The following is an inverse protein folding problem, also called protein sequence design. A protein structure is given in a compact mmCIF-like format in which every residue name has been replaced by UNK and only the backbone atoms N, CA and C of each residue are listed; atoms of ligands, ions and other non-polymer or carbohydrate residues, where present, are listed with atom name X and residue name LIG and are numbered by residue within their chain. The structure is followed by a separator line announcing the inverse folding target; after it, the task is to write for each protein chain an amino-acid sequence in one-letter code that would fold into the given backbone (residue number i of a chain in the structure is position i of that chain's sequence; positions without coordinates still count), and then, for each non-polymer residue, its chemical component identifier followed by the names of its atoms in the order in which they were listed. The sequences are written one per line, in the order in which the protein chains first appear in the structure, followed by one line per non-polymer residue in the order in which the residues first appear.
data_IF_888236790517
#
_entry.id   IF_888236790517
#
_cell.length_a   1.000
_cell.length_b   1.000
_cell.length_c   1.000
_cell.angle_alpha   90.00
_cell.angle_beta   90.00
_cell.angle_gamma   90.00
#
_symmetry.space_group_name_H-M   'P 1'
#
loop_
_entity.id
_entity.type
_entity.pdbx_description
1 polymer ?
#
# COMPACT_ATOMS: atom_id res chain seq x y z
N UNK A 1 -27.64 -11.55 15.29
CA UNK A 1 -27.61 -10.54 15.15
C UNK A 1 -28.44 -9.04 14.39
N UNK A 2 -28.93 -8.30 15.40
CA UNK A 2 -29.77 -7.12 14.77
C UNK A 2 -28.74 -5.97 14.31
N UNK A 3 -29.13 -6.34 12.94
CA UNK A 3 -28.27 -5.48 11.70
C UNK A 3 -28.77 -4.19 12.09
N UNK A 4 -27.47 -3.14 12.92
CA UNK A 4 -27.68 -2.30 13.71
C UNK A 4 -26.74 -1.02 12.45
N UNK A 5 -28.11 -0.53 11.76
CA UNK A 5 -27.21 0.98 10.91
C UNK A 5 -26.77 1.82 11.09
N UNK A 6 -26.38 2.43 10.62
CA UNK A 6 -25.14 3.81 10.65
C UNK A 6 -25.81 4.68 11.65
N UNK A 7 -25.50 4.89 12.72
CA UNK A 7 -26.45 5.55 13.86
C UNK A 7 -25.99 7.13 14.19
N UNK A 8 -24.98 7.24 13.49
CA UNK A 8 -24.24 8.73 13.17
C UNK A 8 -24.60 9.36 12.11
N UNK A 9 -24.75 10.53 11.80
CA UNK A 9 -25.58 11.28 10.53
C UNK A 9 -23.85 11.55 9.48
N UNK A 10 -24.03 11.43 8.43
CA UNK A 10 -22.61 11.86 7.49
C UNK A 10 -22.44 13.27 7.71
N UNK A 11 -21.56 13.81 8.35
CA UNK A 11 -21.21 15.76 8.48
C UNK A 11 -19.36 15.51 8.72
N UNK A 12 -19.43 16.73 8.00
CA UNK A 12 -17.67 16.79 8.27
C UNK A 12 -17.65 17.06 9.56
N UNK A 13 -16.46 16.53 10.06
CA UNK A 13 -15.56 16.68 11.12
C UNK A 13 -14.88 17.94 11.41
N UNK A 14 -13.64 18.14 9.69
CA UNK A 14 -12.99 19.01 10.04
C UNK A 14 -13.68 20.16 9.60
N UNK A 15 -12.97 21.24 9.87
CA UNK A 15 -13.42 22.82 9.17
C UNK A 15 -12.24 23.08 7.88
N UNK A 16 -12.71 23.89 6.92
CA UNK A 16 -12.01 23.90 5.78
C UNK A 16 -10.14 24.14 6.23
N UNK A 17 -10.36 24.83 7.11
CA UNK A 17 -9.08 25.66 7.25
C UNK A 17 -8.14 24.62 8.47
N UNK A 18 -8.86 23.79 8.56
CA UNK A 18 -7.74 22.57 9.55
C UNK A 18 -6.54 21.84 8.51
N UNK A 19 -5.54 22.27 9.06
CA UNK A 19 -4.79 21.53 8.00
C UNK A 19 -3.46 21.07 9.34
N UNK A 20 -3.31 19.63 9.20
CA UNK A 20 -2.01 19.59 10.15
C UNK A 20 -1.11 18.78 9.15
N UNK A 21 -0.11 18.08 9.38
CA UNK A 21 0.98 17.26 8.64
C UNK A 21 1.05 16.12 9.54
N UNK A 22 1.22 15.07 8.45
CA UNK A 22 1.33 13.82 8.96
C UNK A 22 2.89 13.73 9.03
N UNK A 23 3.61 14.21 9.94
CA UNK A 23 4.67 14.02 10.81
C UNK A 23 4.60 13.67 12.42
N UNK A 24 5.49 13.57 12.89
CA UNK A 24 5.38 13.02 14.69
C UNK A 24 4.92 14.91 14.96
N UNK A 25 5.77 15.91 14.59
CA UNK A 25 5.03 17.16 15.02
C UNK A 25 3.40 17.17 15.14
N UNK A 26 3.69 17.58 13.74
CA UNK A 26 2.18 17.32 12.79
C UNK A 26 0.77 16.96 13.57
N UNK A 27 1.35 15.98 13.80
CA UNK A 27 0.19 15.07 14.59
C UNK A 27 0.15 15.21 16.40
N UNK A 28 1.11 15.45 16.99
CA UNK A 28 0.93 15.93 18.36
C UNK A 28 0.59 17.16 18.08
N UNK A 29 0.66 18.10 17.57
CA UNK A 29 -0.42 19.47 17.08
C UNK A 29 -1.39 19.18 17.11
N UNK A 30 -1.98 18.15 16.15
CA UNK A 30 -3.45 18.00 15.80
C UNK A 30 -4.34 17.17 17.14
N UNK A 31 -3.17 16.60 18.14
CA UNK A 31 -3.81 15.82 19.05
C UNK A 31 -3.90 16.81 20.18
N UNK A 32 -3.32 18.32 20.28
CA UNK A 32 -3.40 19.01 21.10
C UNK A 32 -4.40 19.81 21.00
N UNK A 33 -5.11 20.05 19.84
CA UNK A 33 -5.74 20.97 18.85
C UNK A 33 -7.42 20.51 19.53
N UNK A 34 -8.13 21.63 19.29
CA UNK A 34 -9.80 21.18 19.17
C UNK A 34 -10.11 20.31 18.20
N UNK A 35 -9.73 20.44 17.16
CA UNK A 35 -10.00 19.39 15.96
C UNK A 35 -9.72 18.03 16.32
N UNK A 36 -8.99 17.85 17.07
CA UNK A 36 -8.80 16.20 17.20
C UNK A 36 -10.07 15.94 18.48
N UNK A 37 -10.07 17.07 19.80
CA UNK A 37 -11.14 16.72 20.86
C UNK A 37 -12.75 16.35 20.47
N UNK A 38 -12.65 17.03 19.13
CA UNK A 38 -14.16 16.87 17.88
C UNK A 38 -14.37 15.56 17.57
N UNK A 39 -13.06 14.96 16.71
CA UNK A 39 -13.09 14.11 15.92
C UNK A 39 -13.14 12.99 17.00
N UNK A 40 -12.11 12.99 18.05
CA UNK A 40 -12.44 11.94 19.09
C UNK A 40 -13.92 11.76 19.76
N UNK A 41 -14.23 13.12 20.42
CA UNK A 41 -15.93 12.83 20.92
C UNK A 41 -16.78 12.36 19.47
N UNK A 42 -16.72 12.17 18.63
CA UNK A 42 -17.58 11.74 17.47
C UNK A 42 -17.06 10.22 17.04
N UNK A 43 -16.17 9.87 17.71
CA UNK A 43 -15.57 8.11 17.75
C UNK A 43 -15.96 7.78 19.03
N UNK A 44 -16.53 8.54 20.09
CA UNK A 44 -16.62 7.97 21.50
C UNK A 44 -17.54 6.60 21.30
N UNK A 45 -17.28 5.32 21.30
CA UNK A 45 -18.18 4.79 21.60
C UNK A 45 -18.67 3.82 19.91
N UNK A 46 -18.30 4.74 19.07
CA UNK A 46 -18.31 4.66 17.31
C UNK A 46 -17.81 4.07 16.68
N UNK A 47 -18.16 3.58 15.41
CA UNK A 47 -18.97 2.17 15.54
C UNK A 47 -18.26 1.26 16.57
N UNK A 48 -19.44 0.96 17.32
CA UNK A 48 -19.90 -0.22 18.12
C UNK A 48 -19.04 -1.17 17.70
N UNK A 49 -19.13 -2.04 16.51
CA UNK A 49 -18.84 -3.06 16.08
C UNK A 49 -17.26 -2.35 15.47
N UNK A 50 -16.61 -1.82 15.48
CA UNK A 50 -15.14 -1.54 15.60
C UNK A 50 -14.53 -1.97 16.34
N UNK A 51 -13.57 -2.70 16.62
CA UNK A 51 -12.41 -3.28 17.95
C UNK A 51 -11.75 -1.88 18.17
N UNK A 52 -11.07 -1.18 17.26
CA UNK A 52 -10.37 -0.06 17.38
C UNK A 52 -10.68 0.93 18.74
N UNK A 53 -9.74 1.02 19.34
CA UNK A 53 -10.05 2.37 20.11
C UNK A 53 -10.66 3.56 19.32
N UNK A 54 -11.16 4.51 20.23
CA UNK A 54 -12.10 5.76 19.66
C UNK A 54 -10.89 6.62 19.39
N UNK A 55 -9.86 6.80 19.76
CA UNK A 55 -8.59 7.50 19.40
C UNK A 55 -7.80 7.04 18.04
N UNK A 56 -7.86 5.84 17.73
CA UNK A 56 -7.42 5.04 16.85
C UNK A 56 -8.17 5.53 15.48
N UNK A 57 -9.64 5.47 15.96
CA UNK A 57 -10.58 5.34 14.74
C UNK A 57 -10.52 6.70 14.48
N UNK A 58 -10.55 7.63 15.44
CA UNK A 58 -9.94 9.26 15.24
C UNK A 58 -8.36 9.65 14.21
N UNK A 59 -7.45 8.80 14.73
CA UNK A 59 -6.12 8.71 13.75
C UNK A 59 -6.71 8.32 12.59
N UNK A 60 -7.32 7.36 12.40
CA UNK A 60 -7.70 6.93 11.14
C UNK A 60 -8.24 7.93 9.84
N UNK A 61 -9.38 8.18 10.57
CA UNK A 61 -10.09 9.01 10.01
C UNK A 61 -9.21 10.68 9.83
N UNK A 62 -8.54 11.13 10.30
CA UNK A 62 -7.47 12.00 10.29
C UNK A 62 -6.44 12.13 9.29
N UNK A 63 -5.84 11.00 8.92
CA UNK A 63 -4.75 10.16 8.30
C UNK A 63 -5.32 10.59 6.24
N UNK A 64 -6.63 9.79 6.59
CA UNK A 64 -7.13 10.40 5.31
C UNK A 64 -7.59 11.80 4.88
N UNK A 65 -8.10 12.06 5.56
CA UNK A 65 -8.95 13.65 5.56
C UNK A 65 -7.50 14.65 4.90
N UNK A 66 -6.15 14.58 5.83
CA UNK A 66 -4.97 15.19 5.33
C UNK A 66 -4.46 14.59 4.07
N UNK A 67 -4.26 13.39 4.08
CA UNK A 67 -3.65 12.62 2.88
C UNK A 67 -4.77 12.88 1.56
N UNK A 68 -5.85 12.20 1.72
CA UNK A 68 -6.67 12.64 0.92
C UNK A 68 -6.44 11.53 -0.73
N UNK A 69 -6.15 10.07 0.14
CA UNK A 69 -5.91 9.45 -0.84
C UNK A 69 -7.14 8.80 -1.86
N UNK A 70 -6.31 8.61 -3.20
CA UNK A 70 -7.75 8.06 -4.18
C UNK A 70 -7.82 6.42 -3.88
N UNK A 71 -7.43 5.51 -3.49
CA UNK A 71 -7.75 4.40 -3.57
C UNK A 71 -6.81 3.80 -1.54
N UNK A 72 -7.86 3.20 -1.23
CA UNK A 72 -7.57 2.94 0.57
C UNK A 72 -7.84 0.98 0.24
N UNK A 73 -6.72 0.22 0.84
CA UNK A 73 -6.98 -0.84 1.53
C UNK A 73 -7.07 -1.42 2.67
N UNK A 74 -8.26 -1.67 3.08
CA UNK A 74 -8.61 -2.65 4.38
C UNK A 74 -8.30 -3.94 4.32
N UNK A 75 -6.92 -4.68 5.08
CA UNK A 75 -6.52 -5.97 5.25
C UNK A 75 -7.42 -6.09 6.38
N UNK A 76 -8.48 -7.25 6.84
CA UNK A 76 -8.84 -7.80 7.98
C UNK A 76 -10.35 -6.96 8.40
N UNK A 77 -11.36 -6.83 7.34
CA UNK A 77 -13.32 -6.72 7.41
C UNK A 77 -13.78 -6.41 8.90
N UNK A 78 -13.42 -7.99 9.54
CA UNK A 78 -14.26 -8.55 11.01
C UNK A 78 -15.71 -8.07 10.79
N UNK A 79 -15.79 -7.28 11.33
CA UNK A 79 -17.61 -6.48 11.33
C UNK A 79 -17.59 -5.33 10.99
N UNK A 80 -16.82 -5.14 9.97
CA UNK A 80 -17.09 -3.94 9.03
C UNK A 80 -16.89 -2.50 9.71
N UNK A 81 -16.57 -2.62 11.01
CA UNK A 81 -16.90 -1.19 11.92
C UNK A 81 -15.71 -0.25 11.20
N UNK A 82 -14.72 -1.02 11.44
CA UNK A 82 -13.32 0.25 11.20
C UNK A 82 -13.67 0.72 9.55
N UNK A 83 -14.35 -0.25 8.70
CA UNK A 83 -14.44 -0.15 6.89
C UNK A 83 -15.45 1.36 7.59
N UNK A 84 -16.59 1.78 8.54
CA UNK A 84 -17.41 2.77 8.40
C UNK A 84 -16.49 3.69 8.38
N UNK A 85 -15.36 3.75 9.39
CA UNK A 85 -14.47 4.82 9.49
C UNK A 85 -13.65 5.26 8.74
N UNK A 86 -12.96 4.47 7.74
CA UNK A 86 -12.34 4.48 6.34
C UNK A 86 -13.31 5.48 5.58
N UNK A 87 -14.63 4.56 5.05
CA UNK A 87 -15.42 5.45 3.77
C UNK A 87 -15.75 6.68 4.84
N UNK A 88 -16.13 6.70 5.78
CA UNK A 88 -16.52 8.25 6.03
C UNK A 88 -15.24 9.40 6.12
N UNK A 89 -14.16 8.77 6.36
CA UNK A 89 -13.13 9.77 5.95
C UNK A 89 -13.02 10.14 4.67
N UNK A 90 -12.38 9.03 3.87
CA UNK A 90 -12.68 9.30 2.37
C UNK A 90 -13.92 10.02 2.15
N UNK A 91 -15.25 10.04 2.18
CA UNK A 91 -16.27 10.82 1.59
C UNK A 91 -16.41 12.58 1.70
N UNK A 92 -15.63 12.53 3.46
CA UNK A 92 -15.06 13.76 4.05
C UNK A 92 -13.99 14.41 3.50
N UNK A 93 -12.85 13.45 2.85
CA UNK A 93 -12.02 14.10 2.37
C UNK A 93 -12.78 14.62 0.33
N UNK A 94 -13.54 14.12 -0.09
CA UNK A 94 -14.33 14.08 -1.11
C UNK A 94 -13.30 13.34 -2.34
N UNK A 95 -12.50 12.24 -1.63
CA UNK A 95 -11.75 11.49 -2.21
C UNK A 95 -11.63 10.34 -1.97
N UNK A 96 -11.35 9.41 -2.37
CA UNK A 96 -10.77 7.91 -2.27
C UNK A 96 -12.34 6.91 -2.40
N UNK A 97 -11.97 5.43 -2.10
CA UNK A 97 -12.66 4.62 -2.54
C UNK A 97 -11.83 3.02 -1.66
N UNK A 98 -12.79 2.65 -0.63
CA UNK A 98 -12.28 1.64 0.07
C UNK A 98 -12.17 0.03 -0.36
N UNK A 99 -11.01 -0.42 -0.51
CA UNK A 99 -11.07 -2.05 -0.71
C UNK A 99 -11.10 -2.85 0.26
N UNK A 100 -11.40 -3.51 1.59
CA UNK A 100 -12.05 -4.02 2.16
C UNK A 100 -11.64 -5.85 1.94
N UNK A 101 -10.87 -6.12 2.88
CA UNK A 101 -10.72 -7.88 2.89
C UNK A 101 -11.25 -8.69 3.67
N UNK A 102 -12.33 -9.49 3.64
CA UNK A 102 -12.08 -10.88 5.02
C UNK A 102 -12.19 -11.75 3.97
N UNK A 103 -11.42 -12.60 4.31
CA UNK A 103 -11.85 -14.41 3.47
C UNK A 103 -12.87 -14.84 4.24
N UNK A 104 -13.03 -14.59 5.27
CA UNK A 104 -14.49 -15.23 6.05
C UNK A 104 -15.70 -14.49 6.58
N UNK A 105 -15.35 -13.27 5.59
CA UNK A 105 -16.50 -11.98 5.46
C UNK A 105 -18.03 -12.58 5.01
N UNK A 106 -17.65 -13.27 3.70
CA UNK A 106 -18.63 -13.39 2.83
C UNK A 106 -20.33 -12.98 3.00
N UNK A 107 -20.52 -13.97 3.70
CA UNK A 107 -22.02 -13.72 4.40
C UNK A 107 -22.70 -12.92 5.18
N UNK A 108 -21.53 -11.93 6.09
CA UNK A 108 -21.41 -11.51 7.24
C UNK A 108 -20.99 -10.09 6.88
N UNK A 109 -20.47 -9.31 6.12
CA UNK A 109 -19.64 -8.28 5.84
C UNK A 109 -20.81 -7.56 4.80
N UNK A 110 -21.06 -7.87 3.56
CA UNK A 110 -21.95 -7.57 2.77
C UNK A 110 -23.56 -6.90 3.15
N UNK A 111 -23.80 -8.00 4.28
CA UNK A 111 -25.03 -7.45 5.15
C UNK A 111 -24.79 -6.02 6.14
N UNK A 112 -23.67 -6.26 6.61
CA UNK A 112 -23.35 -5.11 7.50
C UNK A 112 -23.05 -3.62 6.62
N UNK A 113 -22.39 -4.15 5.70
CA UNK A 113 -21.94 -2.84 4.89
C UNK A 113 -23.36 -1.91 3.83
N UNK A 114 -23.94 -2.95 3.95
CA UNK A 114 -25.60 -3.10 3.32
C UNK A 114 -26.33 -1.80 4.11
N UNK A 115 -25.82 -1.87 5.39
CA UNK A 115 -26.67 -0.98 6.70
C UNK A 115 -26.17 0.45 6.68
N UNK A 116 -25.29 0.38 6.35
CA UNK A 116 -24.11 2.01 6.63
C UNK A 116 -24.99 3.42 5.63
N UNK A 117 -24.78 4.65 5.96
CA UNK A 117 -26.11 5.02 4.84
C UNK A 117 -25.14 5.34 3.42
N UNK A 118 -26.18 5.73 2.47
CA UNK A 118 -25.80 5.13 1.17
C UNK A 118 -24.57 6.10 0.54
N UNK A 119 -24.07 7.18 1.05
CA UNK A 119 -23.04 7.84 1.03
C UNK A 119 -21.08 7.11 1.16
N UNK A 120 -21.81 6.80 2.39
CA UNK A 120 -20.58 6.13 2.92
C UNK A 120 -20.83 4.56 2.14
N UNK A 121 -21.69 3.75 1.82
CA UNK A 121 -21.79 2.47 0.70
C UNK A 121 -20.93 2.84 -0.40
N UNK A 122 -21.08 3.86 -0.97
CA UNK A 122 -20.63 4.14 -2.23
C UNK A 122 -19.10 4.23 -2.75
N UNK A 123 -18.91 4.69 -1.08
CA UNK A 123 -17.24 4.05 -1.10
C UNK A 123 -16.41 3.03 -0.93
N UNK A 124 -17.30 1.82 -1.01
CA UNK A 124 -16.44 0.36 -0.78
C UNK A 124 -17.03 -0.22 -1.72
N UNK A 125 -15.96 -1.13 -1.74
CA UNK A 125 -15.63 -2.39 -2.31
C UNK A 125 -15.26 -3.45 -1.13
N UNK A 126 -15.98 -4.51 -1.13
CA UNK A 126 -15.99 -5.75 -0.27
C UNK A 126 -15.60 -6.81 -1.53
N UNK A 127 -14.47 -7.50 -0.46
CA UNK A 127 -13.69 -8.64 -1.25
C UNK A 127 -13.68 -9.58 -0.19
N UNK A 128 -14.37 -11.35 -0.76
CA UNK A 128 -14.38 -11.95 -0.04
C UNK A 128 -12.97 -13.04 -0.40
N UNK A 129 -11.58 -12.15 0.21
CA UNK A 129 -10.35 -13.03 -0.59
C UNK A 129 -9.37 -12.16 0.84
N UNK A 130 -8.28 -13.68 0.64
CA UNK A 130 -7.12 -13.22 1.41
C UNK A 130 -5.78 -12.08 0.46
N UNK A 131 -5.48 -11.44 1.24
CA UNK A 131 -4.21 -10.38 1.34
C UNK A 131 -3.54 -11.01 0.26
N UNK A 132 -3.17 -12.04 0.47
CA UNK A 132 -2.02 -12.72 -0.68
C UNK A 132 -2.78 -13.07 -2.17
N UNK A 133 -3.92 -13.06 -2.03
CA UNK A 133 -4.46 -13.65 -3.34
C UNK A 133 -4.37 -11.87 -4.25
N UNK A 134 -5.26 -10.69 -3.13
CA UNK A 134 -5.72 -10.30 -3.55
C UNK A 134 -4.48 -8.71 -4.13
N UNK A 135 -3.53 -8.88 -3.41
CA UNK A 135 -2.13 -8.09 -3.55
C UNK A 135 -1.58 -8.73 -4.92
N UNK A 136 -1.51 -9.94 -4.69
CA UNK A 136 -0.70 -10.69 -6.57
C UNK A 136 -1.91 -10.01 -7.40
N UNK A 137 -2.95 -10.14 -7.43
CA UNK A 137 -3.41 -9.41 -8.23
C UNK A 137 -3.61 -7.79 -8.65
N UNK A 138 -3.13 -7.10 -7.33
CA UNK A 138 -2.95 -5.61 -7.61
C UNK A 138 -1.68 -5.65 -8.37
N UNK A 139 -0.76 -6.01 -7.63
CA UNK A 139 0.84 -6.15 -8.47
C UNK A 139 0.44 -6.81 -9.90
N UNK A 140 -0.11 -7.72 -10.44
CA UNK A 140 -0.06 -8.45 -12.01
C UNK A 140 -0.93 -7.20 -12.32
N UNK A 141 -1.86 -6.50 -12.04
CA UNK A 141 -2.52 -5.32 -12.69
C UNK A 141 -1.92 -3.72 -12.95
N UNK A 142 -0.81 -3.58 -12.36
CA UNK A 142 -0.02 -2.35 -12.06
C UNK A 142 -0.67 -1.28 -11.15
N UNK A 143 -1.13 -1.51 -10.26
CA UNK A 143 -2.51 -1.37 -9.27
C UNK A 143 -1.69 -0.10 -7.82
N UNK A 144 -2.15 0.54 -7.48
CA UNK A 144 -1.56 1.24 -6.49
C UNK A 144 -2.51 1.55 -5.15
N UNK A 145 -1.83 1.83 -3.76
CA UNK A 145 -2.82 2.33 -3.08
C UNK A 145 -2.12 3.70 -2.26
N UNK A 146 -2.61 4.48 -1.84
CA UNK A 146 -2.25 5.74 -1.00
C UNK A 146 -2.31 5.25 0.44
N UNK A 147 -2.99 4.48 0.88
CA UNK A 147 -3.46 4.63 2.32
C UNK A 147 -3.95 2.75 2.28
N UNK A 148 -2.94 2.36 3.20
CA UNK A 148 -3.61 0.42 3.39
C UNK A 148 -3.45 0.74 5.27
N UNK A 149 -4.56 -0.13 5.57
CA UNK A 149 -4.54 -0.42 7.08
C UNK A 149 -4.51 -2.40 6.88
N UNK A 150 -3.89 -2.50 7.84
CA UNK A 150 -3.31 -4.01 8.50
C UNK A 150 -3.79 -4.17 9.80
N UNK A 151 -4.99 -5.13 9.66
CA UNK A 151 -5.54 -5.60 10.40
C UNK A 151 -6.24 -6.69 10.67
N UNK A 152 -5.23 -7.93 9.88
CA UNK A 152 -5.42 -8.77 9.53
C UNK A 152 -5.25 -9.78 10.48
N UNK A 153 -4.48 -11.35 10.12
CA UNK A 153 -3.76 -12.17 11.56
C UNK A 153 -2.72 -11.34 12.05
N UNK A 154 -2.48 -11.32 13.11
CA UNK A 154 -1.42 -11.12 14.39
C UNK A 154 -0.19 -11.63 14.29
N UNK A 155 -0.52 -12.88 13.74
CA UNK A 155 0.85 -13.71 13.77
C UNK A 155 2.30 -13.32 12.64
N UNK A 156 3.07 -13.00 13.48
CA UNK A 156 4.14 -12.87 12.61
C UNK A 156 4.36 -12.73 11.36
N UNK A 157 4.12 -13.74 10.62
CA UNK A 157 4.14 -13.95 9.14
C UNK A 157 3.31 -13.77 8.34
N UNK A 158 2.00 -13.65 9.00
CA UNK A 158 1.04 -12.57 8.37
C UNK A 158 1.42 -11.32 8.33
N UNK A 159 1.34 -10.78 9.61
CA UNK A 159 1.58 -9.51 9.54
C UNK A 159 2.57 -9.39 8.80
N UNK A 160 3.33 -9.65 8.75
CA UNK A 160 5.41 -9.62 7.66
C UNK A 160 4.75 -9.54 6.13
N UNK A 161 3.84 -10.53 5.76
CA UNK A 161 3.47 -10.83 4.64
C UNK A 161 2.75 -9.62 4.21
N UNK A 162 1.69 -9.20 5.00
CA UNK A 162 0.48 -8.25 4.81
C UNK A 162 1.52 -6.77 4.25
N UNK A 163 2.80 -6.78 5.16
CA UNK A 163 3.04 -5.32 5.24
C UNK A 163 4.27 -5.23 4.29
N UNK A 164 4.98 -6.19 3.88
CA UNK A 164 6.20 -6.17 2.51
C UNK A 164 5.10 -6.10 1.14
N UNK A 165 3.98 -6.98 1.53
CA UNK A 165 2.92 -7.22 0.07
C UNK A 165 2.17 -5.96 0.06
N UNK A 166 2.24 -4.92 0.96
CA UNK A 166 1.35 -3.74 0.89
C UNK A 166 2.25 -2.52 0.28
N UNK A 167 3.89 -2.92 0.92
CA UNK A 167 4.76 -1.95 0.55
C UNK A 167 5.34 -2.02 -1.06
N UNK A 168 4.90 -3.17 -1.63
CA UNK A 168 5.06 -3.35 -3.28
C UNK A 168 3.87 -2.69 -4.20
N UNK A 169 2.95 -2.48 -3.87
CA UNK A 169 1.70 -1.80 -4.19
C UNK A 169 1.40 -0.40 -3.52
N UNK A 170 2.49 0.30 -2.68
CA UNK A 170 2.16 1.77 -2.48
C UNK A 170 2.78 2.80 -3.73
N UNK A 171 1.97 4.11 -3.71
CA UNK A 171 2.70 5.01 -4.30
C UNK A 171 3.25 5.52 -3.19
N UNK A 172 4.28 6.46 -3.96
CA UNK A 172 5.51 7.65 -3.20
C UNK A 172 4.15 8.28 -2.05
N UNK A 173 4.67 8.74 -0.77
CA UNK A 173 4.04 8.98 0.01
C UNK A 173 3.23 8.60 0.88
N UNK A 174 2.53 7.48 0.19
CA UNK A 174 1.33 6.68 0.99
C UNK A 174 1.76 6.12 2.18
N UNK A 175 0.82 5.97 3.45
CA UNK A 175 0.66 5.87 4.85
C UNK A 175 -0.10 3.83 4.67
N UNK A 176 1.06 3.47 5.48
CA UNK A 176 0.41 1.90 5.86
C UNK A 176 0.77 2.12 7.84
N UNK A 177 -0.89 1.99 7.75
CA UNK A 177 -1.52 1.85 9.27
C UNK A 177 -1.23 0.13 9.83
N UNK A 178 -0.54 0.10 10.72
CA UNK A 178 -0.58 -1.41 11.56
C UNK A 178 -1.84 -1.34 12.81
N UNK A 179 -2.47 -2.50 13.41
CA UNK A 179 -3.34 -2.62 14.39
C UNK A 179 -2.25 -3.32 15.01
N UNK A 180 -3.31 -3.18 16.70
CA UNK A 180 -2.67 -4.07 17.54
C UNK A 180 -0.70 -3.98 17.34
N UNK A 181 -0.22 -3.13 17.79
CA UNK A 181 1.25 -3.05 18.12
C UNK A 181 1.52 -4.02 19.05
N UNK A 182 1.26 -3.97 19.92
CA UNK A 182 1.39 -4.69 21.22
C UNK A 182 1.39 -6.21 21.47
N UNK A 183 0.86 -6.57 20.50
CA UNK A 183 0.82 -7.91 20.22
C UNK A 183 2.38 -8.28 19.24
N UNK A 184 3.01 -9.55 19.27
CA UNK A 184 3.92 -10.08 18.70
C UNK A 184 4.30 -10.24 17.31
N UNK A 185 3.71 -10.10 16.97
CA UNK A 185 3.66 -10.48 14.72
C UNK A 185 3.40 -8.77 14.68
N UNK A 186 2.44 -8.24 14.79
CA UNK A 186 2.40 -6.51 14.02
C UNK A 186 3.70 -5.36 14.25
N UNK A 187 3.91 -6.43 15.59
CA UNK A 187 5.22 -4.93 16.41
C UNK A 187 6.43 -5.93 15.58
N UNK A 188 6.68 -7.12 15.37
CA UNK A 188 8.47 -7.61 15.10
C UNK A 188 8.09 -7.78 13.37
N UNK A 189 7.61 -7.75 12.92
CA UNK A 189 6.77 -7.33 11.30
C UNK A 189 7.50 -6.50 10.91
N UNK A 190 6.79 -5.15 11.46
CA UNK A 190 7.13 -3.54 11.50
C UNK A 190 9.08 -3.55 12.13
N UNK A 191 9.39 -4.15 12.59
CA UNK A 191 10.77 -3.90 13.17
C UNK A 191 11.12 -4.26 12.24
N UNK A 192 11.53 -5.75 11.52
CA UNK A 192 12.27 -6.36 11.05
C UNK A 192 12.03 -6.06 9.36
N UNK A 193 11.14 -5.14 9.12
CA UNK A 193 10.56 -4.71 8.03
C UNK A 193 11.30 -3.20 8.08
N UNK A 194 11.44 -2.31 8.70
CA UNK A 194 12.32 -1.14 8.91
C UNK A 194 14.05 -1.20 9.18
N UNK A 195 14.27 -2.84 9.02
CA UNK A 195 15.62 -3.13 9.06
C UNK A 195 16.20 -3.12 7.85
N UNK A 196 15.09 -3.41 6.70
CA UNK A 196 16.13 -3.77 5.45
C UNK A 196 15.89 -2.53 4.16
N UNK A 197 14.72 -1.67 4.14
CA UNK A 197 14.53 -0.58 3.34
C UNK A 197 14.66 0.57 3.94
N UNK A 198 15.97 1.66 4.02
CA UNK A 198 16.40 2.41 4.97
C UNK A 198 15.37 3.89 4.58
N UNK A 199 14.50 3.71 3.63
CA UNK A 199 13.80 4.88 3.19
C UNK A 199 12.60 4.81 3.62
N UNK A 200 12.04 3.71 4.08
CA UNK A 200 10.61 3.95 4.92
C UNK A 200 10.54 4.35 5.94
N UNK A 201 9.64 5.17 6.18
CA UNK A 201 9.57 6.27 7.61
C UNK A 201 8.57 5.98 8.40
N UNK A 202 9.14 5.17 9.53
CA UNK A 202 8.34 5.51 10.89
C UNK A 202 7.92 7.05 11.29
N UNK A 203 6.29 7.25 10.80
CA UNK A 203 6.25 8.36 10.99
C UNK A 203 6.21 9.36 12.58
N UNK A 204 6.53 8.41 13.87
CA UNK A 204 6.46 9.24 14.83
C UNK A 204 8.14 8.59 15.52
N UNK A 205 9.01 7.54 14.67
CA UNK A 205 10.24 7.53 15.03
C UNK A 205 10.19 6.88 16.65
N UNK A 206 9.18 5.69 16.91
CA UNK A 206 9.01 4.99 17.85
C UNK A 206 9.69 3.89 17.78
N UNK A 207 9.48 2.94 16.83
CA UNK A 207 9.94 1.42 16.18
C UNK A 207 11.76 1.14 16.36
N UNK A 208 11.93 2.25 16.11
CA UNK A 208 13.53 2.53 16.27
C UNK A 208 13.89 2.55 17.81
N UNK A 209 12.57 2.35 18.93
CA UNK A 209 13.11 3.10 20.22
C UNK A 209 12.84 1.60 21.16
N UNK A 210 12.53 0.61 20.37
CA UNK A 210 12.05 -0.41 21.27
C UNK A 210 13.43 -1.20 22.01
N UNK A 211 12.95 -1.89 23.45
CA UNK A 211 14.37 -1.53 24.14
C UNK A 211 14.63 -3.42 23.70
N UNK A 212 15.76 -3.47 23.31
CA UNK A 212 16.68 -4.42 22.97
C UNK A 212 16.37 -5.59 23.75
N UNK A 213 16.76 -5.33 25.56
CA UNK A 213 16.98 -6.34 26.09
C UNK A 213 15.59 -6.11 27.14
N UNK A 214 14.59 -5.87 26.44
CA UNK A 214 13.16 -5.90 26.97
C UNK A 214 12.14 -6.26 25.74
N UNK A 215 12.11 -7.28 25.20
CA UNK A 215 11.42 -7.46 23.89
C UNK A 215 9.81 -7.76 23.77
N UNK A 216 9.44 -8.03 25.00
CA UNK A 216 7.84 -8.26 25.57
C UNK A 216 7.44 -6.59 25.59
N UNK A 217 8.58 -5.66 26.19
CA UNK A 217 7.78 -4.82 26.71
C UNK A 217 6.94 -3.85 25.66
N UNK A 218 5.74 -3.53 26.39
CA UNK A 218 4.47 -2.76 25.60
C UNK A 218 5.42 -1.69 24.50
N UNK A 219 5.36 -1.63 23.40
CA UNK A 219 5.70 -0.99 22.69
C UNK A 219 5.06 0.81 23.04
N UNK A 220 5.69 2.05 22.45
CA UNK A 220 4.62 3.04 22.18
C UNK A 220 4.23 3.04 21.23
N UNK A 221 2.76 3.20 20.79
CA UNK A 221 2.37 3.78 19.33
C UNK A 221 2.94 4.77 19.08
N UNK A 222 2.88 4.80 17.83
CA UNK A 222 2.77 6.15 16.50
C UNK A 222 2.08 7.01 17.48
N UNK A 223 0.73 7.36 17.65
CA UNK A 223 -0.01 8.28 18.30
C UNK A 223 -0.95 8.15 19.81
N UNK A 224 -0.80 8.64 20.35
CA UNK A 224 -1.68 8.64 21.95
C UNK A 224 -2.35 7.54 22.16
N UNK A 225 -2.27 7.13 23.38
CA UNK A 225 -3.74 6.22 23.28
C UNK A 225 -4.18 5.25 22.32
N UNK A 226 -3.54 4.95 21.64
CA UNK A 226 -4.35 3.65 20.46
C UNK A 226 -2.80 2.92 20.48
N UNK A 227 -2.90 1.58 19.47
CA UNK A 227 -2.36 0.79 19.37
C UNK A 227 -1.88 0.65 17.81
N UNK A 228 -1.26 1.49 17.44
CA UNK A 228 -0.85 1.65 16.04
C UNK A 228 0.35 2.25 15.65
N UNK A 229 1.28 1.76 14.19
CA UNK A 229 2.26 1.85 14.21
C UNK A 229 1.48 2.96 12.32
N UNK A 230 2.46 3.88 12.27
CA UNK A 230 1.92 4.85 11.02
C UNK A 230 3.26 4.39 10.49
N UNK A 231 3.41 4.31 9.12
CA UNK A 231 4.78 4.07 8.55
C UNK A 231 4.26 4.91 7.46
N UNK A 232 5.39 5.66 6.37
CA UNK A 232 5.38 6.57 5.11
C UNK A 232 6.50 5.80 4.25
N UNK A 233 5.58 5.59 3.30
CA UNK A 233 6.29 4.94 1.84
C UNK A 233 7.03 6.48 1.41
N UNK A 234 8.15 6.40 0.83
CA UNK A 234 9.24 7.27 0.09
C UNK A 234 9.00 7.60 -0.23
N UNK A 235 9.05 9.13 -1.09
CA UNK A 235 8.86 10.29 -2.09
C UNK A 235 9.26 9.52 -3.55
N UNK A 236 9.59 8.40 -3.64
CA UNK A 236 9.73 7.65 -4.52
C UNK A 236 9.97 6.09 -4.56
N UNK A 237 10.44 5.53 -5.85
CA UNK A 237 10.56 4.16 -5.67
C UNK A 237 12.41 3.86 -5.80
N UNK A 238 12.59 3.37 -4.54
CA UNK A 238 13.97 3.02 -4.64
C UNK A 238 14.68 1.60 -5.33
N UNK A 239 15.66 2.15 -6.23
CA UNK A 239 16.32 0.34 -6.39
C UNK A 239 17.65 0.65 -6.31
N UNK A 240 18.13 -0.42 -5.53
CA UNK A 240 19.42 -0.41 -4.63
C UNK A 240 20.08 -1.84 -5.39
N UNK A 241 21.20 -2.19 -4.87
CA UNK A 241 22.06 -2.93 -5.18
C UNK A 241 21.12 -4.59 -4.95
N UNK A 242 19.79 -4.12 -4.25
CA UNK A 242 18.93 -5.83 -4.17
C UNK A 242 18.16 -5.83 -5.36
N UNK A 243 18.04 -6.89 -6.48
CA UNK A 243 16.67 -6.42 -7.41
C UNK A 243 15.81 -7.03 -6.79
N UNK A 244 15.03 -5.62 -7.52
CA UNK A 244 13.07 -5.57 -7.44
C UNK A 244 12.73 -5.63 -8.14
N UNK A 245 11.36 -6.59 -8.23
CA UNK A 245 10.45 -6.89 -8.84
C UNK A 245 9.21 -6.24 -8.61
N UNK A 246 9.26 -5.63 -9.98
CA UNK A 246 7.87 -5.11 -10.16
C UNK A 246 6.24 -5.69 -10.90
N UNK A 247 6.81 -7.19 -10.33
CA UNK A 247 5.30 -8.14 -10.61
C UNK A 247 5.29 -8.37 -12.55
N UNK A 248 4.67 -9.66 -12.21
CA UNK A 248 4.24 -9.78 -14.28
C UNK A 248 3.62 -9.49 -14.81
N UNK A 249 3.20 -8.50 -15.60
CA UNK A 249 1.96 -7.76 -15.99
C UNK A 249 1.96 -8.37 -17.32
N UNK A 250 0.46 -8.41 -17.38
CA UNK A 250 0.27 -8.59 -18.98
C UNK A 250 0.31 -7.72 -19.90
N UNK A 251 0.79 -8.54 -21.26
CA UNK A 251 1.75 -7.25 -21.74
C UNK A 251 0.77 -7.54 -23.66
N UNK A 252 0.28 -6.61 -23.80
CA UNK A 252 0.14 -6.87 -25.86
C UNK A 252 0.77 -7.21 -26.48
N UNK A 253 1.89 -7.64 -26.25
CA UNK A 253 3.32 -7.89 -27.07
C UNK A 253 4.17 -8.73 -26.83
N UNK A 254 4.59 -9.50 -27.39
CA UNK A 254 5.94 -10.65 -26.27
C UNK A 254 7.21 -10.02 -26.71
N UNK A 255 7.40 -8.92 -27.19
CA UNK A 255 8.85 -8.52 -27.83
C UNK A 255 8.67 -7.35 -26.93
N UNK A 256 10.41 -7.05 -26.09
CA UNK A 256 10.94 -6.25 -25.18
C UNK A 256 12.02 -6.03 -25.71
N UNK A 257 12.02 -4.69 -26.00
CA UNK A 257 13.63 -4.48 -26.74
C UNK A 257 14.07 -3.36 -26.27
N UNK A 258 13.61 -2.67 -24.57
CA UNK A 258 13.81 -2.04 -23.37
C UNK A 258 13.16 -1.87 -22.12
N UNK A 259 13.20 -0.38 -21.56
CA UNK A 259 12.40 -0.24 -20.17
C UNK A 259 12.20 1.09 -20.53
N UNK A 260 11.34 1.53 -20.70
CA UNK A 260 11.42 3.26 -19.98
C UNK A 260 11.19 3.54 -18.00
N UNK A 261 12.09 4.09 -17.90
CA UNK A 261 12.56 4.92 -16.39
C UNK A 261 12.36 6.36 -16.38
N UNK A 262 10.99 6.47 -15.28
CA UNK A 262 10.75 7.57 -15.13
C UNK A 262 11.77 8.16 -13.34
N UNK A 263 13.13 9.02 -13.79
CA UNK A 263 13.18 9.73 -12.70
C UNK A 263 13.24 10.73 -11.92
N UNK A 264 12.98 10.20 -10.75
CA UNK A 264 12.61 11.09 -9.66
C UNK A 264 13.37 11.87 -9.83
N UNK A 265 15.08 12.01 -9.34
CA UNK A 265 16.11 12.55 -8.84
C UNK A 265 17.31 12.06 -10.08
N UNK A 266 18.12 12.84 -10.46
CA UNK A 266 19.34 12.38 -11.39
C UNK A 266 20.30 11.09 -10.52
N UNK A 267 20.63 10.29 -11.80
CA UNK A 267 21.29 9.19 -11.45
C UNK A 267 22.69 9.24 -12.18
N UNK A 268 23.51 8.34 -11.86
CA UNK A 268 25.03 8.03 -12.02
C UNK A 268 25.79 6.44 -11.27
N UNK A 269 25.43 5.59 -12.25
CA UNK A 269 25.62 4.23 -11.45
C UNK A 269 25.77 3.00 -12.48
N UNK A 270 25.30 2.06 -12.22
CA UNK A 270 25.25 1.27 -12.98
C UNK A 270 24.10 0.48 -12.96
N UNK A 271 22.58 0.35 -13.95
CA UNK A 271 21.64 -0.02 -14.02
C UNK A 271 21.95 -1.64 -14.50
N UNK A 272 21.71 -2.81 -14.02
CA UNK A 272 21.27 -3.96 -14.55
C UNK A 272 19.75 -4.20 -14.33
N UNK A 273 19.45 -4.77 -15.83
CA UNK A 273 18.12 -5.25 -15.78
C UNK A 273 17.77 -6.14 -16.38
N UNK A 274 16.88 -7.19 -15.80
CA UNK A 274 16.11 -8.49 -16.37
C UNK A 274 15.02 -8.37 -16.85
N UNK A 275 14.66 -8.59 -17.93
CA UNK A 275 13.03 -8.74 -18.48
C UNK A 275 12.90 -10.03 -18.75
N UNK A 276 11.60 -10.56 -18.33
CA UNK A 276 11.22 -11.91 -18.68
C UNK A 276 10.09 -11.55 -18.97
N UNK A 277 9.51 -12.72 -20.39
CA UNK A 277 8.36 -12.72 -21.36
C UNK A 277 7.90 -14.43 -21.02
N UNK A 278 6.47 -14.38 -20.81
CA UNK A 278 6.09 -15.49 -20.46
C UNK A 278 4.67 -15.94 -21.45
N UNK A 279 4.77 -17.24 -21.87
CA UNK A 279 3.64 -16.87 -22.61
C UNK A 279 2.89 -17.64 -22.14
N UNK A 280 1.27 -17.87 -21.76
CA UNK A 280 0.45 -19.20 -21.17
C UNK A 280 -0.32 -19.29 -22.55
N UNK A 281 -0.94 -20.03 -22.39
CA UNK A 281 -1.62 -20.82 -23.83
C UNK A 281 -1.37 -21.35 -24.21
N UNK A 282 -0.17 -21.62 -25.02
CA UNK A 282 0.40 -22.62 -25.61
C UNK A 282 1.05 -23.64 -24.89
N UNK A 283 1.62 -24.70 -26.29
CA UNK A 283 1.79 -26.20 -25.67
C UNK A 283 3.04 -25.80 -26.34
N UNK A 284 4.47 -26.44 -25.89
CA UNK A 284 4.72 -26.01 -24.30
C UNK A 284 4.57 -24.44 -24.21
N UNK A 285 4.46 -24.22 -23.41
CA UNK A 285 4.64 -22.71 -22.18
C UNK A 285 6.01 -22.05 -22.62
N UNK A 286 6.03 -20.89 -23.39
CA UNK A 286 7.62 -20.03 -23.42
C UNK A 286 7.82 -19.22 -22.65
N UNK A 287 9.06 -19.00 -21.60
CA UNK A 287 9.43 -18.19 -21.10
C UNK A 287 11.45 -17.90 -21.72
N UNK A 288 10.70 -16.95 -21.51
CA UNK A 288 12.17 -15.88 -22.29
C UNK A 288 12.53 -15.16 -21.34
N UNK A 289 14.24 -14.79 -21.22
CA UNK A 289 14.89 -14.11 -20.55
C UNK A 289 15.85 -13.27 -21.07
N UNK A 290 15.87 -11.97 -20.70
CA UNK A 290 16.82 -11.59 -21.27
C UNK A 290 17.97 -10.81 -20.17
N UNK A 291 19.20 -10.43 -19.84
CA UNK A 291 19.39 -9.28 -19.24
C UNK A 291 20.25 -8.70 -19.40
N UNK A 292 21.18 -7.28 -18.77
CA UNK A 292 21.89 -5.99 -19.46
C UNK A 292 22.17 -5.64 -18.09
N UNK A 293 23.12 -5.29 -18.60
CA UNK A 293 23.92 -4.14 -17.52
C UNK A 293 24.21 -2.58 -18.09
N UNK A 294 23.96 -1.59 -18.00
CA UNK A 294 24.33 0.08 -18.92
C UNK A 294 24.31 0.87 -17.49
N UNK A 295 25.45 1.20 -18.27
CA UNK A 295 25.94 2.66 -17.44
C UNK A 295 24.48 3.51 -17.53
N UNK A 296 24.42 4.66 -16.56
CA UNK A 296 22.85 5.38 -16.35
C UNK A 296 23.61 6.53 -15.97
N UNK A 297 23.55 7.85 -17.06
CA UNK A 297 24.02 9.21 -16.62
C UNK A 297 22.57 9.93 -17.11
N UNK A 298 21.42 10.33 -16.40
CA UNK A 298 20.45 10.76 -16.48
C UNK A 298 20.12 11.79 -15.64
N UNK A 299 19.59 12.96 -15.96
CA UNK A 299 19.10 13.65 -15.26
C UNK A 299 17.08 13.39 -14.99
N UNK A 300 16.25 13.96 -13.91
CA UNK A 300 15.05 13.37 -13.46
C UNK A 300 14.32 13.75 -15.10
N UNK A 301 13.34 12.53 -14.78
CA UNK A 301 12.21 12.89 -15.75
C UNK A 301 12.53 11.31 -16.45
N UNK A 302 11.77 11.02 -17.89
CA UNK A 302 11.85 9.87 -18.44
C UNK A 302 12.88 9.51 -18.84
N UNK A 303 13.41 8.74 -19.33
CA UNK A 303 14.69 7.75 -19.86
C UNK A 303 14.12 6.42 -20.60
N UNK A 304 14.46 6.40 -21.54
CA UNK A 304 14.49 4.74 -22.63
C UNK A 304 15.82 4.12 -21.98
N UNK A 305 15.93 2.83 -22.00
CA UNK A 305 17.27 2.41 -21.71
C UNK A 305 16.90 0.72 -22.88
N UNK A 306 17.53 0.94 -23.49
CA UNK A 306 17.16 -0.13 -24.66
C UNK A 306 18.04 -1.10 -24.18
N UNK A 307 17.42 -2.49 -24.57
CA UNK A 307 18.07 -3.60 -24.36
C UNK A 307 19.57 -3.77 -24.93
N UNK A 308 20.59 -4.48 -25.29
CA UNK A 308 21.55 -4.94 -26.20
C UNK A 308 20.75 -5.85 -27.15
N UNK A 309 20.10 -7.32 -26.76
CA UNK A 309 19.37 -7.70 -27.48
C UNK A 309 18.10 -8.15 -26.79
N UNK A 310 16.61 -7.46 -27.87
CA UNK A 310 15.69 -7.60 -27.66
C UNK A 310 15.19 -9.24 -27.04
N UNK A 311 14.15 -9.09 -25.75
CA UNK A 311 13.74 -10.68 -25.12
C UNK A 311 12.41 -10.68 -26.14
N UNK A 312 12.09 -11.56 -27.34
CA UNK A 312 11.30 -11.63 -28.02
C UNK A 312 10.51 -13.21 -27.95
N UNK A 313 9.35 -13.00 -27.76
CA UNK A 313 8.58 -14.19 -28.03
C UNK A 313 7.93 -15.01 -29.27
N UNK A 314 8.55 -16.13 -29.81
CA UNK A 314 8.35 -17.30 -30.92
C UNK A 314 6.43 -17.05 -31.23
N UNK A 315 5.84 -16.82 -30.19
CA UNK A 315 4.59 -17.22 -29.99
C UNK A 315 3.79 -15.87 -30.52
N UNK A 316 3.34 -16.36 -31.76
CA UNK A 316 2.71 -14.94 -32.50
C UNK A 316 1.08 -14.33 -31.71
N UNK A 317 1.66 -12.97 -32.00
CA UNK A 317 0.25 -12.17 -31.71
C UNK A 317 -0.62 -12.68 -32.12
N UNK A 318 -1.67 -13.58 -31.13
CA UNK A 318 -2.99 -14.13 -31.65
C UNK A 318 -3.68 -13.59 -29.93
N UNK A 319 -5.18 -13.67 -30.41
CA UNK A 319 -5.68 -13.72 -29.43
C UNK A 319 -5.89 -15.14 -28.46
N UNK A 320 -6.42 -14.58 -27.08
CA UNK A 320 -6.27 -16.10 -26.21
C UNK A 320 -5.00 -16.68 -25.15
N UNK A 321 -3.55 -15.66 -25.89
CA UNK A 321 -2.81 -16.24 -25.18
C UNK A 321 -2.58 -15.14 -24.11
N UNK A 322 -2.20 -15.88 -22.56
CA UNK A 322 -1.90 -14.44 -21.40
C UNK A 322 -0.09 -14.49 -21.43
N UNK A 323 -0.17 -13.42 -22.27
CA UNK A 323 1.12 -12.91 -22.25
C UNK A 323 1.67 -12.35 -21.14
N UNK A 324 2.75 -12.24 -20.41
CA UNK A 324 3.35 -11.10 -19.01
C UNK A 324 4.66 -11.03 -19.30
N UNK A 325 4.79 -10.07 -19.19
CA UNK A 325 6.48 -9.32 -18.75
C UNK A 325 6.66 -8.74 -17.83
N UNK A 326 8.35 -9.28 -16.90
CA UNK A 326 8.33 -8.93 -15.73
C UNK A 326 9.71 -8.21 -15.95
N UNK A 327 9.75 -6.82 -15.15
CA UNK A 327 10.97 -6.31 -14.92
C UNK A 327 11.83 -6.09 -14.10
N UNK A 328 12.87 -6.85 -13.70
CA UNK A 328 13.66 -6.90 -12.79
C UNK A 328 14.62 -5.78 -12.54
N UNK A 329 14.72 -4.79 -11.89
CA UNK A 329 16.03 -3.86 -11.82
C UNK A 329 16.73 -4.38 -10.32
N UNK A 330 18.54 -3.46 -10.70
CA UNK A 330 18.56 -3.40 -9.55
C UNK A 330 20.18 -2.28 -10.26
N UNK A 331 20.28 -1.09 -8.59
CA UNK A 331 21.07 -0.53 -9.69
C UNK A 331 22.17 -0.37 -8.53
N UNK A 332 23.41 -0.34 -8.94
CA UNK A 332 24.69 -0.62 -8.19
C UNK A 332 25.42 1.49 -8.42
N UNK A 333 26.13 1.41 -7.59
CA UNK A 333 26.62 2.56 -7.42
C UNK A 333 25.80 4.38 -6.46
N UNK A 334 25.09 3.41 -6.03
CA UNK A 334 23.76 4.86 -5.45
C UNK A 334 22.83 3.63 -5.28
N UNK A 335 21.38 4.79 -5.35
CA UNK A 335 19.96 4.17 -5.04
C UNK A 335 19.79 5.07 -6.33
N UNK A 336 18.94 4.03 -7.22
CA UNK A 336 18.26 5.19 -8.07
C UNK A 336 16.45 5.47 -7.88
N UNK A 337 16.06 6.35 -8.02
CA UNK A 337 15.08 6.87 -7.68
C UNK A 337 13.72 7.19 -8.43
N UNK A 338 13.09 6.03 -8.83
CA UNK A 338 12.03 6.37 -9.84
C UNK A 338 11.08 7.30 -8.92
N UNK A 339 10.39 8.13 -10.13
CA UNK A 339 8.62 8.65 -9.70
C UNK A 339 7.60 7.59 -10.15
N UNK A 340 7.81 6.82 -10.81
CA UNK A 340 7.14 5.89 -11.34
C UNK A 340 7.60 4.47 -11.45
N UNK A 341 6.85 2.93 -11.61
CA UNK A 341 7.37 1.54 -12.19
C UNK A 341 7.93 2.17 -13.28
N UNK A 342 9.11 0.65 -13.08
CA UNK A 342 9.52 0.83 -15.03
C UNK A 342 8.50 0.46 -15.52
N UNK A 343 8.25 0.50 -17.62
CA UNK A 343 7.64 0.27 -17.93
C UNK A 343 8.45 -0.54 -19.28
N UNK A 344 8.28 -1.95 -19.97
CA UNK A 344 8.83 -2.10 -20.83
C UNK A 344 8.44 -1.25 -22.31
N UNK A 345 9.03 -1.63 -23.43
CA UNK A 345 8.72 -1.08 -24.68
C UNK A 345 9.39 -1.83 -25.76
N UNK A 346 8.67 -2.37 -27.16
CA UNK A 346 7.02 -1.75 -27.03
C UNK A 346 6.37 -2.50 -26.33
N UNK A 347 6.11 -3.79 -25.93
CA UNK A 347 5.46 -4.09 -25.04
C UNK A 347 4.72 -3.29 -24.08
N UNK A 348 3.35 -3.02 -23.76
CA UNK A 348 2.83 -2.19 -23.10
C UNK A 348 1.72 -3.15 -22.21
N UNK A 349 1.72 -3.02 -20.49
CA UNK A 349 0.49 -3.15 -20.03
C UNK A 349 -0.58 -3.26 -20.72
N UNK A 350 -1.41 -4.25 -20.42
CA UNK A 350 -3.11 -4.27 -21.10
C UNK A 350 -3.79 -3.74 -19.70
#
# INVERSE_FOLDING_TARGET
MNVVGSQRPVAPLYRPDERFDITATGLQEWYRSDCFRRVAKFYAGYPERSLFSDNGRALLHHLIVMLRPERLLEIGTMYAGTTEVLARAAWEAKRGHVETLDPYGAERCPALIAGFAPELRERITFRPRSSAIHLDQIIAGAGFYDFVLIDGSHELEFAAFDLEGSARVMRPNGIIVLDNIEQIGPRFATKHFLERPPEWIDVAGVVGTMPAKRPLARPMPSFPDCANFVLQAPPYYAIDSVPRSFGAQPADSGEVKGIELDLARPADGVLHVQAIVRAFGVMPPEELSGTAELALRAGPGPVKVPLPEPVQSQVSDRDGIDRRVEIILAFTDGTLKLAAPPASYPARPR
#
